data_IF_390162875147
#
_entry.id   IF_390162875147
#
_cell.length_a   1.000
_cell.length_b   1.000
_cell.length_c   1.000
_cell.angle_alpha   90.00
_cell.angle_beta   90.00
_cell.angle_gamma   90.00
#
_symmetry.space_group_name_H-M   'P 1'
#
loop_
_entity.id
_entity.type
_entity.pdbx_description
1 polymer ?
#
# COMPACT_ATOMS: atom_id res chain seq x y z
N UNK A 1 -0.93 -13.67 -28.20
CA UNK A 1 0.46 -13.23 -26.97
C UNK A 1 0.05 -13.84 -25.55
N UNK A 2 0.77 -14.58 -25.10
CA UNK A 2 0.26 -16.15 -24.07
C UNK A 2 1.34 -15.27 -22.72
N UNK A 3 0.31 -14.87 -22.01
CA UNK A 3 1.03 -14.34 -20.38
C UNK A 3 0.97 -15.63 -19.66
N UNK A 4 1.71 -16.38 -18.90
CA UNK A 4 2.21 -17.26 -18.14
C UNK A 4 1.22 -17.42 -17.36
N UNK A 5 0.66 -18.46 -16.78
CA UNK A 5 -0.20 -18.51 -15.58
C UNK A 5 0.18 -18.14 -14.31
N UNK A 6 -0.38 -17.89 -13.48
CA UNK A 6 -0.07 -17.67 -12.17
C UNK A 6 0.44 -18.86 -11.47
N UNK A 7 1.75 -18.68 -10.67
CA UNK A 7 2.09 -17.86 -10.54
C UNK A 7 3.79 -16.92 -11.02
N UNK A 8 4.00 -18.05 -12.01
CA UNK A 8 5.29 -18.15 -12.84
C UNK A 8 5.74 -17.22 -13.44
N UNK A 9 4.86 -15.79 -13.90
CA UNK A 9 5.26 -14.61 -14.31
C UNK A 9 6.58 -14.12 -12.89
N UNK A 10 5.67 -14.16 -11.68
CA UNK A 10 6.65 -13.33 -10.35
C UNK A 10 7.67 -14.04 -10.11
N UNK A 11 8.10 -15.73 -10.98
CA UNK A 11 9.46 -16.39 -10.20
C UNK A 11 10.06 -15.66 -10.94
N UNK A 12 9.79 -15.84 -12.79
CA UNK A 12 10.62 -15.54 -14.13
C UNK A 12 11.34 -13.97 -13.58
N UNK A 13 10.24 -12.90 -13.21
CA UNK A 13 10.42 -11.34 -13.19
C UNK A 13 11.29 -11.36 -11.63
N UNK A 14 11.72 -12.07 -10.73
CA UNK A 14 12.26 -12.26 -9.79
C UNK A 14 14.02 -11.70 -9.58
N UNK A 15 14.82 -11.70 -10.56
CA UNK A 15 15.99 -11.55 -10.79
C UNK A 15 16.10 -10.04 -11.44
N UNK A 16 14.90 -9.68 -12.34
CA UNK A 16 14.70 -8.04 -12.53
C UNK A 16 14.61 -7.13 -11.39
N UNK A 17 13.64 -7.79 -11.14
CA UNK A 17 12.82 -6.91 -9.54
C UNK A 17 14.29 -6.69 -8.56
N UNK A 18 14.90 -7.60 -8.53
CA UNK A 18 16.23 -7.76 -7.45
C UNK A 18 17.25 -6.95 -8.05
N UNK A 19 17.44 -6.77 -9.12
CA UNK A 19 18.48 -6.09 -10.21
C UNK A 19 18.15 -4.30 -10.03
N UNK A 20 16.84 -4.18 -9.92
CA UNK A 20 16.34 -2.75 -9.95
C UNK A 20 16.50 -2.33 -8.88
N UNK A 21 16.00 -2.90 -7.06
CA UNK A 21 15.86 -2.88 -6.38
C UNK A 21 17.43 -2.26 -5.83
N UNK A 22 18.87 -2.98 -5.82
CA UNK A 22 19.82 -3.05 -5.71
C UNK A 22 20.27 -1.41 -6.62
N UNK A 23 20.19 -0.81 -7.64
CA UNK A 23 19.90 0.30 -8.40
C UNK A 23 19.20 1.85 -7.46
N UNK A 24 18.07 1.26 -6.92
CA UNK A 24 17.24 2.39 -6.62
C UNK A 24 15.87 2.24 -7.58
N UNK A 25 16.16 1.65 -8.64
CA UNK A 25 15.20 1.85 -10.03
C UNK A 25 13.64 1.47 -9.95
N UNK A 26 12.62 2.05 -9.63
CA UNK A 26 11.46 2.06 -9.37
C UNK A 26 10.66 1.54 -10.97
N UNK A 27 11.18 1.80 -12.02
CA UNK A 27 10.52 0.90 -12.97
C UNK A 27 9.89 -0.44 -13.31
N UNK A 28 11.15 -1.48 -12.79
CA UNK A 28 10.98 -2.58 -12.72
C UNK A 28 10.14 -3.14 -10.97
N UNK A 29 9.90 -2.49 -10.17
CA UNK A 29 9.56 -2.95 -8.62
C UNK A 29 7.95 -3.46 -8.85
N UNK A 30 7.46 -4.32 -8.41
CA UNK A 30 6.40 -4.44 -8.11
C UNK A 30 5.67 -3.55 -6.85
N UNK A 31 5.34 -2.69 -7.13
CA UNK A 31 4.45 -1.09 -6.60
C UNK A 31 3.34 -1.58 -6.09
N UNK A 32 3.43 -2.53 -5.53
CA UNK A 32 1.50 -2.75 -5.15
C UNK A 32 1.14 -1.70 -3.99
N UNK A 33 0.07 -0.68 -4.33
CA UNK A 33 -0.53 -0.08 -3.61
C UNK A 33 -2.31 0.33 -4.35
N UNK A 34 -2.85 -0.04 -3.01
CA UNK A 34 -4.33 0.32 -3.07
C UNK A 34 -4.53 1.69 -3.83
N UNK A 35 -5.70 2.43 -4.05
CA UNK A 35 -6.22 3.85 -4.76
C UNK A 35 -5.94 4.61 -3.87
N UNK A 36 -6.26 4.69 -2.57
CA UNK A 36 -5.32 5.52 -1.12
C UNK A 36 -4.32 5.70 -1.05
N UNK A 37 -3.48 5.50 -1.99
CA UNK A 37 -2.10 5.34 -1.40
C UNK A 37 -1.08 7.17 -1.46
N UNK A 38 -2.22 7.84 -2.05
CA UNK A 38 -1.56 9.26 -1.61
C UNK A 38 -2.10 9.80 -0.33
N UNK A 39 -2.57 8.97 0.43
CA UNK A 39 -3.22 9.10 2.27
C UNK A 39 -2.18 8.24 2.84
N UNK A 40 -1.16 7.46 2.27
CA UNK A 40 -0.18 7.29 3.19
C UNK A 40 0.87 8.43 4.36
N UNK A 41 1.21 7.77 5.72
CA UNK A 41 1.63 8.48 6.17
C UNK A 41 2.85 7.77 6.69
N UNK A 42 3.68 8.72 7.34
CA UNK A 42 5.17 8.59 7.72
C UNK A 42 5.46 8.08 9.15
N UNK A 43 4.98 6.95 9.54
CA UNK A 43 4.86 7.13 11.24
C UNK A 43 5.07 5.73 11.39
N UNK A 44 4.80 5.93 13.05
CA UNK A 44 4.90 4.18 13.46
C UNK A 44 3.07 3.82 13.14
N UNK A 45 3.57 2.35 13.12
CA UNK A 45 2.08 1.56 13.22
C UNK A 45 1.31 1.73 14.13
N UNK A 46 1.55 2.15 15.53
CA UNK A 46 1.19 2.71 16.65
C UNK A 46 0.05 4.06 16.19
N UNK A 47 1.23 4.79 16.04
CA UNK A 47 0.50 6.28 15.63
C UNK A 47 -0.24 6.21 14.68
N UNK A 48 -0.22 5.48 13.54
CA UNK A 48 -1.36 5.36 12.24
C UNK A 48 -2.50 5.01 13.11
N UNK A 49 -2.69 4.09 13.49
CA UNK A 49 -3.34 3.12 14.76
C UNK A 49 -4.90 4.35 15.44
N UNK A 50 -3.64 4.58 16.52
CA UNK A 50 -4.69 5.48 17.41
C UNK A 50 -4.92 6.72 16.57
N UNK A 51 -4.16 7.39 15.64
CA UNK A 51 -4.84 8.51 14.68
C UNK A 51 -6.31 7.88 14.88
N UNK A 52 -6.46 6.81 13.53
CA UNK A 52 -7.93 6.55 12.89
C UNK A 52 -8.75 6.17 14.24
N UNK A 53 -8.17 5.55 15.44
CA UNK A 53 -9.51 5.21 16.39
C UNK A 53 -9.97 6.76 16.99
N UNK A 54 -9.13 7.90 17.30
CA UNK A 54 -9.45 8.98 17.33
C UNK A 54 -10.40 9.46 16.62
N UNK A 55 -9.94 9.60 15.09
CA UNK A 55 -10.37 10.38 13.91
C UNK A 55 -12.12 9.56 13.91
N UNK A 56 -11.60 7.99 13.92
CA UNK A 56 -13.38 7.37 13.57
C UNK A 56 -14.24 7.60 14.61
N UNK A 57 -14.03 7.87 15.76
CA UNK A 57 -15.02 7.91 17.18
C UNK A 57 -15.65 9.88 16.71
N UNK A 58 -14.16 10.73 16.53
CA UNK A 58 -14.95 11.75 16.37
C UNK A 58 -15.85 11.89 15.08
N UNK A 59 -16.07 11.04 13.93
CA UNK A 59 -16.84 11.57 12.72
C UNK A 59 -18.20 10.50 13.64
N UNK A 60 -18.02 9.05 14.29
CA UNK A 60 -19.23 8.69 14.81
C UNK A 60 -19.76 9.50 15.85
N UNK A 61 -19.48 10.27 16.59
CA UNK A 61 -20.21 11.34 18.05
C UNK A 61 -20.73 12.74 16.92
N UNK A 62 -19.92 13.07 15.71
CA UNK A 62 -20.55 14.35 15.15
C UNK A 62 -21.62 13.84 14.32
N UNK A 63 -21.74 12.59 13.98
CA UNK A 63 -23.02 11.59 13.33
C UNK A 63 -24.34 11.55 14.14
N UNK A 64 -23.52 11.26 15.47
CA UNK A 64 -25.16 11.20 16.16
C UNK A 64 -25.89 12.21 16.62
N UNK A 65 -24.80 13.21 16.49
CA UNK A 65 -25.10 14.93 17.26
C UNK A 65 -26.16 15.45 16.48
N UNK A 66 -26.14 15.04 14.50
CA UNK A 66 -26.64 15.48 13.38
C UNK A 66 -27.77 14.78 13.49
N UNK A 67 -28.32 13.72 14.33
CA UNK A 67 -29.73 13.27 14.25
C UNK A 67 -30.84 13.41 15.73
#
# INVERSE_FOLDING_TARGET
DEIPAYPLQNSLTRPIRNAAKGKGDRDFMSLWAGQGAAMSRKCTAQELIDTLVTKTNDVLKSMSSNL
#
